data_IF_945688719147
#
_entry.id   IF_945688719147
#
_cell.length_a   1.000
_cell.length_b   1.000
_cell.length_c   1.000
_cell.angle_alpha   90.00
_cell.angle_beta   90.00
_cell.angle_gamma   90.00
#
_symmetry.space_group_name_H-M   'P 1'
#
loop_
_entity.id
_entity.type
_entity.pdbx_description
1 polymer ?
#
# COMPACT_ATOMS: atom_id res chain seq x y z
N UNK A 1 -10.47 -11.56 5.99
CA UNK A 1 -10.87 -11.44 4.34
C UNK A 1 -9.36 -10.93 3.92
N UNK A 2 -8.56 -11.85 2.86
CA UNK A 2 -7.33 -11.73 2.21
C UNK A 2 -7.56 -11.44 1.02
N UNK A 3 -6.60 -10.30 0.14
CA UNK A 3 -6.47 -10.26 -0.60
C UNK A 3 -5.41 -10.27 -1.96
N UNK A 4 -5.17 -10.72 -2.54
CA UNK A 4 -4.29 -10.96 -3.06
C UNK A 4 -3.83 -10.02 -4.51
N UNK A 5 -2.97 -9.50 -4.76
CA UNK A 5 -2.62 -8.52 -5.89
C UNK A 5 -0.81 -8.97 -6.62
N UNK A 6 -1.17 -8.95 -7.82
CA UNK A 6 0.07 -9.10 -8.52
C UNK A 6 0.69 -8.37 -9.40
N UNK A 7 1.99 -8.44 -9.75
CA UNK A 7 2.76 -7.25 -10.77
C UNK A 7 2.35 -5.84 -10.39
N UNK A 8 2.16 -5.55 -9.21
CA UNK A 8 1.94 -4.13 -8.53
C UNK A 8 3.54 -3.25 -9.60
N UNK A 9 3.71 -2.00 -10.23
CA UNK A 9 4.72 -1.21 -10.95
C UNK A 9 4.90 -0.86 -10.86
N UNK A 10 6.23 -0.06 -10.51
CA UNK A 10 6.55 1.39 -9.97
C UNK A 10 5.76 2.34 -10.65
N UNK A 11 4.99 2.87 -9.64
CA UNK A 11 4.30 4.32 -10.22
C UNK A 11 5.21 5.65 -10.66
N UNK A 12 4.80 6.00 -11.78
CA UNK A 12 5.62 7.07 -11.76
C UNK A 12 4.33 8.18 -12.32
N UNK A 13 4.83 9.78 -11.60
CA UNK A 13 4.28 10.29 -12.09
C UNK A 13 3.12 10.40 -14.04
N UNK A 14 3.59 9.57 -14.51
CA UNK A 14 3.00 9.39 -15.97
C UNK A 14 1.41 8.55 -15.94
N UNK A 15 2.16 7.74 -14.71
CA UNK A 15 0.64 6.70 -13.97
C UNK A 15 0.07 7.44 -12.56
N UNK A 16 -0.33 8.50 -12.21
CA UNK A 16 -0.65 9.55 -11.28
C UNK A 16 -2.13 8.75 -10.89
N UNK A 17 -2.56 8.33 -12.28
CA UNK A 17 -4.29 8.13 -11.53
C UNK A 17 -4.24 6.46 -10.84
N UNK A 18 -3.15 5.71 -11.28
CA UNK A 18 -3.33 4.42 -10.71
C UNK A 18 -2.72 4.48 -9.82
N UNK A 19 -1.33 5.38 -9.38
CA UNK A 19 -0.90 6.52 -8.05
C UNK A 19 -2.35 6.01 -7.21
N UNK A 20 -2.90 7.43 -7.56
CA UNK A 20 -4.06 7.51 -6.55
C UNK A 20 -5.22 6.40 -6.14
N UNK A 21 -5.39 5.49 -7.21
CA UNK A 21 -6.42 4.21 -6.75
C UNK A 21 -5.69 3.31 -6.28
N UNK A 22 -4.42 3.19 -5.99
CA UNK A 22 -3.47 2.39 -5.45
C UNK A 22 -3.79 2.73 -3.92
N UNK A 23 -3.29 4.23 -3.24
CA UNK A 23 -3.47 5.16 -2.13
C UNK A 23 -4.85 4.34 -1.66
N UNK A 24 -5.89 4.48 -2.30
CA UNK A 24 -7.39 4.57 -2.08
C UNK A 24 -7.32 3.15 -1.51
N UNK A 25 -6.95 2.22 -2.52
CA UNK A 25 -7.29 1.02 -2.15
C UNK A 25 -6.35 0.30 -0.88
N UNK A 26 -5.14 0.74 -0.65
CA UNK A 26 -4.33 0.52 0.32
C UNK A 26 -4.95 1.11 1.67
N UNK A 27 -5.58 2.24 1.75
CA UNK A 27 -6.22 3.36 2.53
C UNK A 27 -7.76 2.18 3.17
N UNK A 28 -8.20 1.84 2.28
CA UNK A 28 -9.73 0.92 2.42
C UNK A 28 -8.93 -0.11 2.66
N UNK A 29 -8.36 -1.30 2.65
CA UNK A 29 -7.55 -2.14 3.08
C UNK A 29 -7.26 -2.47 4.61
N UNK A 30 -6.38 -1.31 4.50
CA UNK A 30 -5.89 -1.25 5.81
C UNK A 30 -6.95 -0.50 7.14
N UNK A 31 -8.02 0.13 6.96
CA UNK A 31 -8.93 0.40 7.89
C UNK A 31 -9.87 -0.40 8.02
N UNK A 32 -10.17 -1.56 6.92
CA UNK A 32 -10.82 -2.42 7.40
C UNK A 32 -9.93 -3.96 8.03
N UNK A 33 -9.04 -3.90 8.59
CA UNK A 33 -7.66 -4.80 8.82
C UNK A 33 -7.85 -6.25 7.63
N UNK A 34 -7.85 -5.63 6.39
CA UNK A 34 -8.20 -6.57 5.27
C UNK A 34 -6.85 -6.42 5.32
N UNK A 35 -6.13 -8.69 5.11
CA UNK A 35 -4.89 -9.26 4.85
C UNK A 35 -4.62 -8.54 3.44
N UNK A 36 -3.05 -8.32 3.16
CA UNK A 36 -2.38 -8.46 1.50
C UNK A 36 -1.53 -9.02 1.41
N UNK A 37 -1.52 -9.88 0.25
CA UNK A 37 -0.78 -10.17 -0.14
C UNK A 37 -0.39 -10.15 -1.61
N UNK A 38 1.19 -9.27 -1.82
CA UNK A 38 0.77 -8.13 -3.04
C UNK A 38 2.72 -8.67 -3.59
N UNK A 39 2.60 -9.03 -4.81
CA UNK A 39 3.88 -9.06 -5.49
C UNK A 39 4.37 -7.17 -6.54
N UNK A 40 5.21 -6.87 -6.19
CA UNK A 40 6.04 -5.78 -6.80
C UNK A 40 7.07 -5.29 -7.16
N UNK A 41 6.95 -4.49 -8.13
CA UNK A 41 8.78 -4.04 -8.86
C UNK A 41 9.52 -3.32 -7.86
N UNK A 42 9.43 -3.19 -7.09
CA UNK A 42 9.97 -2.27 -6.06
C UNK A 42 9.31 -2.19 -4.62
N UNK A 43 10.67 -1.83 -3.63
CA UNK A 43 9.83 -2.02 -1.85
C UNK A 43 8.65 -0.78 -1.47
N UNK A 44 8.06 -0.57 -0.96
CA UNK A 44 6.79 0.15 -0.49
C UNK A 44 7.20 1.43 -0.82
N UNK A 45 8.39 2.11 -0.22
CA UNK A 45 9.02 3.58 -0.27
C UNK A 45 9.55 3.79 -1.50
N UNK A 46 9.75 2.96 -2.47
CA UNK A 46 10.28 2.92 -3.91
C UNK A 46 9.43 3.08 -4.88
N UNK A 47 8.17 2.70 -4.96
CA UNK A 47 6.97 2.19 -5.24
C UNK A 47 6.52 3.50 -6.22
N UNK A 48 6.56 4.74 -5.35
CA UNK A 48 6.05 6.42 -6.38
C UNK A 48 7.04 6.97 -5.56
N UNK A 49 8.28 7.65 -5.91
CA UNK A 49 8.81 8.33 -5.47
C UNK A 49 8.91 9.96 -5.67
N UNK A 50 8.05 9.95 -6.70
CA UNK A 50 7.98 11.80 -7.27
C UNK A 50 6.71 11.82 -8.08
N UNK A 51 6.68 13.18 -8.03
CA UNK A 51 4.91 13.46 -8.96
C UNK A 51 4.15 13.80 -7.15
N UNK A 52 2.73 14.80 -8.12
CA UNK A 52 1.78 14.97 -6.64
C UNK A 52 1.09 14.27 -6.05
N UNK A 53 1.70 13.15 -5.79
CA UNK A 53 1.12 11.79 -4.99
C UNK A 53 2.00 11.67 -4.22
N UNK A 54 3.16 11.88 -4.42
CA UNK A 54 4.83 11.19 -3.31
C UNK A 54 4.76 11.62 -1.98
N UNK A 55 3.98 12.74 -1.21
CA UNK A 55 3.75 12.65 0.22
C UNK A 55 2.27 11.96 0.79
N UNK A 56 1.81 11.66 0.16
CA UNK A 56 0.30 10.78 0.51
C UNK A 56 1.46 9.76 0.26
N UNK A 57 1.59 9.13 -1.18
CA UNK A 57 2.57 7.95 -1.11
C UNK A 57 3.53 6.95 -0.05
N UNK A 58 3.84 8.18 0.40
CA UNK A 58 4.91 7.84 2.17
C UNK A 58 4.03 7.28 3.04
N UNK A 59 3.01 8.17 3.03
CA UNK A 59 1.91 7.45 4.58
C UNK A 59 1.38 6.04 3.97
N UNK A 60 0.98 5.90 2.41
CA UNK A 60 0.70 4.45 2.20
C UNK A 60 1.61 3.41 2.24
N UNK A 61 3.04 3.87 2.16
CA UNK A 61 4.11 3.14 1.85
C UNK A 61 4.67 2.78 3.77
N UNK A 62 4.35 3.70 4.49
CA UNK A 62 4.24 3.03 5.30
C UNK A 62 3.09 2.03 6.16
N UNK A 63 1.79 2.30 5.79
CA UNK A 63 0.98 1.11 6.10
C UNK A 63 1.78 -0.41 5.20
N UNK A 64 1.72 -0.20 4.29
CA UNK A 64 2.04 -1.43 3.69
C UNK A 64 3.56 -2.07 4.36
N UNK A 65 4.22 -1.38 5.04
CA UNK A 65 5.22 -1.82 5.73
C UNK A 65 4.68 -2.23 7.10
N UNK A 66 3.90 -1.51 7.97
CA UNK A 66 2.69 -2.30 8.80
C UNK A 66 2.11 -3.41 8.91
N UNK A 67 1.39 -3.73 7.55
CA UNK A 67 0.60 -4.64 7.19
C UNK A 67 1.57 -5.59 7.00
N UNK A 68 2.74 -6.17 6.71
CA UNK A 68 3.82 -6.77 7.46
C UNK A 68 3.96 -7.67 8.74
N UNK A 69 3.75 -6.71 8.92
CA UNK A 69 3.97 -6.82 10.86
C UNK A 69 3.45 -8.28 11.47
N UNK A 70 3.44 -9.22 12.45
CA UNK A 70 2.95 -10.09 12.78
C UNK A 70 1.63 -9.59 13.72
N UNK A 71 1.72 -7.94 14.32
CA UNK A 71 0.82 -7.88 15.17
C UNK A 71 -0.42 -7.50 14.02
N UNK A 72 -0.30 -7.22 13.29
CA UNK A 72 -1.19 -6.66 12.01
C UNK A 72 -1.62 -8.17 11.21
N UNK A 73 -0.78 -8.79 10.94
CA UNK A 73 -1.21 -10.57 10.79
C UNK A 73 -2.38 -11.08 11.86
N UNK A 74 -2.08 -11.34 13.00
CA UNK A 74 -2.98 -11.68 13.61
C UNK A 74 -4.21 -11.25 14.71
N UNK A 75 -4.26 -9.90 13.82
CA UNK A 75 -5.35 -9.40 14.09
C UNK A 75 -5.17 -8.61 15.16
N UNK A 76 -4.27 -8.30 16.40
CA UNK A 76 -4.15 -7.52 17.78
C UNK A 76 -3.73 -5.99 17.00
N UNK A 77 -3.17 -5.87 16.22
CA UNK A 77 -3.51 -3.93 15.70
C UNK A 77 -4.98 -4.20 15.24
N UNK A 78 -5.69 -3.51 15.31
CA UNK A 78 -7.35 -2.85 15.33
C UNK A 78 -6.54 -1.39 14.30
N UNK A 79 -6.61 -0.97 13.89
CA UNK A 79 -5.99 0.16 12.67
C UNK A 79 -7.70 1.82 13.67
N UNK A 80 -6.93 2.01 14.47
CA UNK A 80 -7.98 3.21 15.01
C UNK A 80 -8.51 3.85 14.30
#
# INVERSE_FOLDING_TARGET
>A
HTLFIENIPVLSPARRNEARRFINLIDTLYDNGVRLVASAQAEPDELYREGDGAKLFERTASRLVEMRSHAYLSGETRPT
#
